data_IF_668892249594
#
_entry.id   IF_668892249594
#
_cell.length_a   1.000
_cell.length_b   1.000
_cell.length_c   1.000
_cell.angle_alpha   90.00
_cell.angle_beta   90.00
_cell.angle_gamma   90.00
#
_symmetry.space_group_name_H-M   'P 1'
#
loop_
_entity.id
_entity.type
_entity.pdbx_description
1 polymer ?
#
# COMPACT_ATOMS: atom_id res chain seq x y z
N UNK A 1 30.02 19.48 14.72
CA UNK A 1 31.44 19.29 13.47
C UNK A 1 31.42 17.77 13.63
N UNK A 2 32.35 17.10 14.51
CA UNK A 2 32.25 15.81 14.55
C UNK A 2 31.02 14.68 14.00
N UNK A 3 29.88 15.06 14.87
CA UNK A 3 28.91 13.96 14.40
C UNK A 3 28.51 14.41 13.19
N UNK A 4 28.46 15.52 12.25
CA UNK A 4 28.24 15.43 10.98
C UNK A 4 29.43 14.93 10.03
N UNK A 5 30.76 14.52 10.98
CA UNK A 5 31.69 14.09 9.75
C UNK A 5 31.23 12.30 10.36
N UNK A 6 30.94 12.38 11.64
CA UNK A 6 30.46 10.54 11.89
C UNK A 6 29.33 10.13 10.80
N UNK A 7 28.52 10.93 10.82
CA UNK A 7 26.85 10.32 9.99
C UNK A 7 26.82 10.61 8.85
N UNK A 8 27.32 11.61 8.09
CA UNK A 8 27.95 11.94 7.04
C UNK A 8 28.68 10.57 5.92
N UNK A 9 29.74 10.50 6.57
CA UNK A 9 31.09 9.83 6.57
C UNK A 9 30.08 7.93 6.35
N UNK A 10 29.23 7.95 7.43
CA UNK A 10 28.46 6.51 7.38
C UNK A 10 27.65 6.18 6.36
N UNK A 11 26.76 7.50 5.86
CA UNK A 11 26.40 6.72 4.65
C UNK A 11 26.89 6.68 3.62
N UNK A 12 28.06 7.41 3.38
CA UNK A 12 28.94 7.04 2.17
C UNK A 12 29.93 5.79 2.33
N UNK A 13 29.73 5.21 3.48
CA UNK A 13 30.85 3.71 3.60
C UNK A 13 29.70 2.87 3.43
N UNK A 14 28.53 2.84 3.63
CA UNK A 14 27.14 1.95 3.44
C UNK A 14 27.43 1.54 1.71
N UNK A 15 27.08 3.06 1.41
CA UNK A 15 27.33 2.85 -0.38
C UNK A 15 28.51 2.45 -1.08
N UNK A 16 29.79 3.06 -0.69
CA UNK A 16 30.90 2.42 -1.37
C UNK A 16 31.41 1.13 -1.13
N UNK A 17 31.26 0.50 0.27
CA UNK A 17 31.93 -0.30 1.23
C UNK A 17 30.65 -1.96 0.74
N UNK A 18 29.67 -1.52 0.67
CA UNK A 18 28.46 -2.16 0.68
C UNK A 18 27.65 -1.63 -0.25
N UNK A 19 27.67 -1.44 -1.38
CA UNK A 19 26.82 -1.15 -2.41
C UNK A 19 25.51 -0.85 -2.12
N UNK A 20 24.93 -0.47 -1.48
CA UNK A 20 23.57 0.23 -1.34
C UNK A 20 23.44 1.35 -2.17
N UNK A 21 22.06 0.52 -2.63
CA UNK A 21 21.66 1.76 -3.85
C UNK A 21 20.72 2.83 -2.77
N UNK A 22 20.49 2.53 -1.80
CA UNK A 22 19.87 4.13 -0.92
C UNK A 22 19.38 3.47 0.69
N UNK A 23 18.93 4.56 0.73
CA UNK A 23 18.47 4.46 2.54
C UNK A 23 17.43 4.71 2.97
N UNK A 24 16.64 3.89 3.65
CA UNK A 24 15.11 4.43 4.65
C UNK A 24 15.81 5.34 5.76
N UNK A 25 15.87 6.67 6.46
CA UNK A 25 15.76 7.15 7.91
C UNK A 25 14.91 7.02 8.07
N UNK A 26 14.90 5.78 9.59
CA UNK A 26 13.48 5.73 10.57
C UNK A 26 13.69 6.86 11.38
N UNK A 27 12.63 6.48 11.95
CA UNK A 27 12.26 8.18 12.78
C UNK A 27 12.55 9.60 12.84
N UNK A 28 12.16 9.77 11.35
CA UNK A 28 12.65 11.09 10.93
C UNK A 28 11.20 12.14 11.73
N UNK A 29 10.55 11.78 11.85
CA UNK A 29 10.03 12.53 12.64
C UNK A 29 10.53 12.87 14.17
N UNK A 30 11.49 11.88 14.58
CA UNK A 30 11.53 12.02 15.93
C UNK A 30 12.70 13.00 15.44
N UNK A 31 13.84 13.04 14.82
CA UNK A 31 14.73 14.24 14.45
C UNK A 31 13.98 15.40 13.94
N UNK A 32 12.87 15.55 13.43
CA UNK A 32 12.23 17.04 13.10
C UNK A 32 12.13 17.63 14.37
N UNK A 33 11.27 17.30 15.41
CA UNK A 33 10.62 18.13 16.47
C UNK A 33 11.48 17.56 17.94
N UNK A 34 11.52 18.59 18.18
CA UNK A 34 12.04 18.54 19.40
C UNK A 34 11.28 17.53 20.83
N UNK A 35 9.72 17.46 20.11
CA UNK A 35 8.78 16.79 21.51
C UNK A 35 8.94 15.68 20.57
N UNK A 36 9.48 15.15 19.30
CA UNK A 36 9.71 13.80 18.84
C UNK A 36 8.14 13.20 18.05
N UNK A 37 7.33 13.98 17.98
CA UNK A 37 5.98 14.29 17.87
C UNK A 37 5.27 12.97 18.79
N UNK A 38 6.07 12.83 20.39
CA UNK A 38 4.94 12.28 21.17
C UNK A 38 4.05 13.14 21.94
N UNK A 39 3.17 12.28 21.47
CA UNK A 39 1.67 13.06 22.57
C UNK A 39 1.34 14.25 22.19
N UNK A 40 1.96 14.43 20.58
CA UNK A 40 1.51 15.79 19.66
C UNK A 40 0.76 14.76 18.16
N UNK A 41 -0.38 15.50 18.04
CA UNK A 41 -1.43 15.18 16.72
C UNK A 41 -0.70 16.29 15.85
N UNK A 42 -0.65 15.75 14.48
CA UNK A 42 -0.78 16.74 13.32
C UNK A 42 -2.07 16.82 12.36
N UNK A 43 -2.45 17.65 12.88
CA UNK A 43 -4.11 18.22 11.99
C UNK A 43 -3.72 18.53 10.57
N UNK A 44 -2.72 19.12 9.88
CA UNK A 44 -2.14 19.59 9.07
C UNK A 44 -2.29 21.16 9.17
N UNK A 45 -2.63 21.35 9.87
CA UNK A 45 -2.23 23.11 9.99
C UNK A 45 -0.40 23.54 10.21
N UNK A 46 -0.24 24.32 9.14
CA UNK A 46 1.13 24.92 9.47
C UNK A 46 1.99 24.80 10.19
N UNK A 47 1.67 25.74 10.92
CA UNK A 47 2.25 26.28 12.53
C UNK A 47 2.76 24.67 13.33
N UNK A 48 2.10 23.56 12.90
CA UNK A 48 2.12 22.24 13.51
C UNK A 48 3.40 22.30 12.76
N UNK A 49 4.29 22.39 11.72
CA UNK A 49 4.98 21.97 10.96
C UNK A 49 6.41 23.03 11.10
N UNK A 50 6.27 24.03 11.23
CA UNK A 50 7.00 24.97 11.39
C UNK A 50 7.24 26.09 12.48
N UNK A 51 7.82 26.57 13.05
CA UNK A 51 8.22 26.76 14.56
C UNK A 51 9.03 26.79 15.24
N UNK A 52 9.57 27.19 16.53
CA UNK A 52 10.75 26.63 17.40
C UNK A 52 10.69 25.14 18.51
N UNK A 53 9.57 24.53 18.06
CA UNK A 53 10.03 23.06 17.79
C UNK A 53 10.33 22.09 17.11
N UNK A 54 10.42 22.78 15.61
CA UNK A 54 11.06 22.00 14.64
C UNK A 54 12.69 22.26 15.19
N UNK A 55 13.47 20.98 15.01
CA UNK A 55 14.84 20.95 15.26
C UNK A 55 15.78 21.00 14.22
N UNK A 56 16.29 22.57 13.90
CA UNK A 56 17.09 22.53 12.75
C UNK A 56 18.06 22.08 12.73
N UNK A 57 18.81 22.10 13.24
CA UNK A 57 20.08 20.81 13.50
C UNK A 57 20.06 19.64 12.75
N UNK A 58 18.76 18.90 13.18
CA UNK A 58 18.79 18.04 12.44
C UNK A 58 17.89 18.32 10.81
N UNK A 59 17.36 18.63 10.30
CA UNK A 59 16.86 19.24 9.04
C UNK A 59 18.09 19.37 8.34
N UNK A 60 18.52 20.50 9.07
CA UNK A 60 20.37 20.87 8.41
C UNK A 60 21.35 19.75 8.20
N UNK A 61 21.41 19.04 9.40
CA UNK A 61 21.66 17.36 8.99
C UNK A 61 21.15 16.50 8.04
N UNK A 62 19.66 16.37 7.79
CA UNK A 62 19.14 15.81 6.50
C UNK A 62 19.11 16.05 4.87
N UNK A 63 18.88 18.04 5.10
CA UNK A 63 19.49 18.30 3.90
C UNK A 63 21.08 18.16 3.74
N UNK A 64 21.64 18.32 4.32
CA UNK A 64 23.36 17.88 3.22
C UNK A 64 23.35 16.41 3.60
N UNK A 65 23.00 15.26 3.99
CA UNK A 65 22.51 13.87 3.47
C UNK A 65 21.87 13.98 1.97
N UNK A 66 21.05 14.36 2.40
CA UNK A 66 20.33 13.85 0.85
C UNK A 66 20.96 14.79 -0.51
N UNK A 67 21.56 15.95 -0.08
CA UNK A 67 22.42 16.35 -0.83
C UNK A 67 23.74 16.09 -1.66
N UNK A 68 24.19 15.28 -0.12
CA UNK A 68 25.70 14.44 -0.45
C UNK A 68 25.47 13.41 -1.28
N UNK A 69 24.19 12.52 -1.07
CA UNK A 69 23.97 11.53 -1.82
C UNK A 69 23.38 11.59 -3.29
N UNK A 70 22.81 12.59 -3.07
CA UNK A 70 21.91 13.11 -4.44
C UNK A 70 23.42 13.89 -5.75
N UNK A 71 24.22 14.10 -4.79
CA UNK A 71 25.00 14.82 -5.70
C UNK A 71 25.95 13.88 -5.99
N UNK A 72 26.55 12.70 -5.01
CA UNK A 72 27.52 11.91 -5.32
C UNK A 72 27.45 10.78 -5.87
N UNK A 73 26.34 10.31 -5.85
CA UNK A 73 25.00 9.05 -6.24
C UNK A 73 23.97 9.40 -6.76
N UNK A 74 23.82 9.72 -7.66
CA UNK A 74 22.69 10.29 -8.10
C UNK A 74 21.55 9.26 -8.39
N UNK A 75 21.68 8.13 -8.40
CA UNK A 75 21.15 7.18 -8.65
C UNK A 75 20.66 6.10 -7.40
N UNK A 76 20.94 6.85 -6.26
CA UNK A 76 20.60 6.13 -4.76
C UNK A 76 19.20 7.30 -4.32
N UNK A 77 18.36 6.31 -3.67
CA UNK A 77 17.00 6.65 -3.12
C UNK A 77 17.11 6.92 -1.97
N UNK A 78 16.49 8.12 -1.57
CA UNK A 78 16.36 7.49 0.36
C UNK A 78 14.76 8.04 0.69
N UNK A 79 14.26 7.53 1.58
CA UNK A 79 13.36 7.23 1.85
C UNK A 79 13.04 8.02 3.67
N UNK A 80 12.29 9.02 3.59
CA UNK A 80 11.86 8.93 5.02
C UNK A 80 10.42 8.47 5.84
N UNK A 81 10.88 7.78 7.48
CA UNK A 81 10.17 7.15 7.58
C UNK A 81 9.61 8.71 9.21
N UNK A 82 8.61 9.57 8.35
CA UNK A 82 8.11 10.73 8.88
C UNK A 82 6.20 10.44 8.79
N UNK A 83 6.14 10.38 9.91
CA UNK A 83 3.97 10.46 10.35
C UNK A 83 3.64 11.86 10.40
N UNK A 84 4.52 12.36 10.94
CA UNK A 84 3.97 13.95 10.79
C UNK A 84 3.17 14.39 9.54
N UNK A 85 3.52 14.63 8.46
CA UNK A 85 2.73 14.93 8.04
C UNK A 85 4.09 16.30 6.74
N UNK A 86 5.10 16.38 7.31
CA UNK A 86 5.68 17.36 7.24
C UNK A 86 5.84 17.73 5.91
N UNK A 87 5.39 19.42 5.35
CA UNK A 87 6.10 19.57 3.67
C UNK A 87 7.10 20.24 3.31
N UNK A 88 6.95 20.02 1.68
CA UNK A 88 8.27 19.76 1.47
C UNK A 88 9.59 19.47 1.67
N UNK A 89 9.16 17.72 2.97
CA UNK A 89 10.46 17.06 3.45
C UNK A 89 10.46 16.23 1.74
N UNK A 90 9.96 15.72 0.53
CA UNK A 90 10.77 15.36 0.17
C UNK A 90 10.70 16.20 -1.66
N UNK A 91 11.21 17.09 -1.28
CA UNK A 91 11.33 18.36 -1.59
C UNK A 91 12.73 18.29 -2.16
N UNK A 92 13.26 18.91 -3.54
CA UNK A 92 15.05 18.91 -3.54
C UNK A 92 15.65 20.14 -2.48
N UNK A 93 16.90 19.68 -2.04
CA UNK A 93 17.73 20.54 -1.28
C UNK A 93 17.10 22.20 -2.15
N UNK A 94 17.80 21.82 -3.23
CA UNK A 94 17.90 23.20 -3.95
C UNK A 94 16.11 24.21 -3.83
N UNK A 95 15.28 23.43 -4.02
CA UNK A 95 14.01 24.15 -3.37
C UNK A 95 13.60 24.76 -2.18
N UNK A 96 14.89 24.20 -1.17
CA UNK A 96 14.28 24.65 0.46
C UNK A 96 13.56 23.54 0.83
N UNK A 97 13.80 22.16 0.43
CA UNK A 97 13.11 20.55 0.81
C UNK A 97 14.01 20.16 1.98
N UNK A 98 13.64 18.92 2.49
CA UNK A 98 14.37 18.09 2.94
C UNK A 98 15.61 17.26 2.10
N UNK A 99 15.05 16.77 0.88
CA UNK A 99 15.98 16.20 -0.34
C UNK A 99 15.07 14.48 -0.21
N UNK A 100 14.79 14.00 0.39
CA UNK A 100 14.36 13.09 0.11
C UNK A 100 13.64 12.54 -1.12
N UNK A 101 13.39 11.58 -1.84
CA UNK A 101 13.09 10.91 -3.33
C UNK A 101 11.50 10.83 -2.29
N UNK A 102 11.34 9.88 -1.27
CA UNK A 102 9.86 9.25 -1.18
C UNK A 102 9.65 9.42 0.54
N UNK A 103 8.66 9.57 0.86
CA UNK A 103 7.80 9.14 2.45
C UNK A 103 7.06 7.73 2.17
N UNK A 104 6.81 7.34 3.36
CA UNK A 104 6.35 6.53 3.82
C UNK A 104 4.97 6.85 3.95
N UNK A 105 3.66 6.67 3.67
CA UNK A 105 2.05 6.74 3.66
C UNK A 105 1.67 6.10 5.18
N UNK A 106 1.92 6.14 5.77
CA UNK A 106 1.85 5.25 7.22
C UNK A 106 0.41 5.60 7.68
N UNK A 107 -0.03 6.50 6.82
CA UNK A 107 -1.95 6.33 7.30
C UNK A 107 -2.44 4.83 6.70
N UNK A 108 -1.71 4.68 5.91
CA UNK A 108 -2.93 3.77 4.80
C UNK A 108 -2.88 2.56 5.71
N UNK A 109 -1.92 1.73 6.70
CA UNK A 109 -2.09 0.71 7.45
C UNK A 109 -2.95 0.29 8.31
N UNK A 110 -3.26 2.02 9.07
CA UNK A 110 -3.88 2.43 10.29
C UNK A 110 -5.64 2.50 9.82
N UNK A 111 -5.50 2.90 9.05
CA UNK A 111 -7.22 2.92 8.10
C UNK A 111 -7.65 1.14 8.07
N UNK A 112 -6.72 0.32 7.36
CA UNK A 112 -7.48 -0.82 7.06
C UNK A 112 -7.24 -2.04 8.57
N UNK A 113 -6.21 -1.33 9.59
CA UNK A 113 -6.63 -1.82 10.90
C UNK A 113 -7.89 -1.32 11.82
N UNK A 114 -7.72 0.21 11.59
CA UNK A 114 -9.28 0.64 11.88
C UNK A 114 -10.44 -0.08 11.38
N UNK A 115 -10.98 -0.21 10.04
CA UNK A 115 -12.08 -0.54 9.46
C UNK A 115 -12.18 -2.21 9.76
N UNK A 116 -11.13 -2.60 9.91
CA UNK A 116 -10.96 -4.30 10.03
C UNK A 116 -11.44 -4.78 11.42
N UNK A 117 -11.22 -3.58 12.08
CA UNK A 117 -10.98 -3.74 13.48
C UNK A 117 -12.67 -3.30 14.46
N UNK A 118 -13.12 -2.42 14.26
CA UNK A 118 -14.03 -1.73 14.89
C UNK A 118 -15.00 -1.78 13.96
N UNK A 119 -15.36 -1.56 12.00
CA UNK A 119 -16.84 -1.60 11.60
C UNK A 119 -16.77 -3.41 11.11
N UNK A 120 -18.08 -3.62 11.19
CA UNK A 120 -18.72 -4.35 9.69
C UNK A 120 -18.51 -4.09 8.41
N UNK A 121 -18.33 -4.95 7.61
CA UNK A 121 -17.92 -4.82 6.22
C UNK A 121 -19.04 -3.90 5.57
N UNK A 122 -20.67 -3.99 5.79
CA UNK A 122 -21.43 -3.41 5.59
C UNK A 122 -21.22 -1.60 5.68
N UNK A 123 -20.78 -1.26 6.74
CA UNK A 123 -20.23 -0.10 7.33
C UNK A 123 -19.19 0.36 6.68
N UNK A 124 -18.21 0.18 6.03
CA UNK A 124 -17.28 0.55 5.34
C UNK A 124 -17.15 1.58 4.51
N UNK A 125 -17.39 2.78 4.35
CA UNK A 125 -17.38 3.85 4.16
C UNK A 125 -15.94 4.17 2.46
N UNK A 126 -16.89 4.06 1.34
CA UNK A 126 -15.87 3.62 0.47
C UNK A 126 -15.29 5.28 0.35
N UNK A 127 -15.79 6.46 0.02
CA UNK A 127 -14.93 7.39 0.07
C UNK A 127 -14.28 7.97 0.87
N UNK A 128 -13.91 7.55 2.59
CA UNK A 128 -13.31 7.98 3.51
C UNK A 128 -11.78 6.69 3.24
N UNK A 129 -11.78 5.20 2.12
CA UNK A 129 -10.84 4.53 1.72
C UNK A 129 -10.41 5.34 0.89
N UNK A 130 -10.89 5.80 -0.38
CA UNK A 130 -10.04 6.42 -1.09
C UNK A 130 -9.94 7.65 -0.56
N UNK A 131 -10.16 8.56 0.25
CA UNK A 131 -9.80 9.92 1.00
C UNK A 131 -8.02 9.40 1.89
N UNK A 132 -8.16 8.15 2.30
CA UNK A 132 -6.99 7.87 2.83
C UNK A 132 -5.56 7.86 1.52
N UNK A 133 -6.51 6.93 0.54
CA UNK A 133 -5.42 6.33 -0.21
C UNK A 133 -5.46 7.65 -1.02
N UNK A 134 -5.80 8.82 -1.49
CA UNK A 134 -5.12 9.57 -2.14
C UNK A 134 -5.25 11.05 -1.19
N UNK A 135 -5.23 11.32 -0.20
CA UNK A 135 -4.84 12.19 0.34
C UNK A 135 -3.25 12.53 0.63
N UNK A 136 -2.52 12.75 -0.47
CA UNK A 136 -1.17 13.41 -0.59
C UNK A 136 -0.80 14.69 -1.06
N UNK A 137 0.11 15.10 -0.56
CA UNK A 137 1.12 15.83 -1.05
C UNK A 137 1.26 15.80 -2.49
N UNK A 138 0.42 16.71 -3.58
CA UNK A 138 0.54 16.65 -4.75
C UNK A 138 2.62 16.96 -4.99
N UNK A 139 3.34 16.73 -5.94
CA UNK A 139 4.55 16.78 -6.57
C UNK A 139 5.59 16.34 -5.28
N UNK A 140 4.84 15.46 -4.31
CA UNK A 140 5.61 14.37 -3.41
C UNK A 140 5.41 13.66 -3.33
N UNK A 141 6.58 12.22 -3.55
CA UNK A 141 6.33 10.79 -3.83
C UNK A 141 6.04 10.08 -2.62
N UNK A 142 5.14 8.73 -2.57
CA UNK A 142 4.56 8.37 -1.16
C UNK A 142 4.94 7.11 -2.00
N UNK A 143 6.05 6.13 -0.82
CA UNK A 143 5.90 4.21 -1.02
C UNK A 143 4.61 3.76 0.02
N UNK A 144 3.20 3.29 -1.06
CA UNK A 144 2.24 2.85 -0.25
C UNK A 144 2.53 1.32 0.37
N UNK A 145 1.76 0.99 1.49
CA UNK A 145 1.74 -0.39 2.01
C UNK A 145 0.54 -0.39 2.79
N UNK A 146 -0.45 -2.00 2.80
CA UNK A 146 -1.29 -2.12 3.52
C UNK A 146 -0.93 -2.49 4.83
N UNK A 147 0.16 -2.75 5.14
CA UNK A 147 0.59 -3.33 6.62
C UNK A 147 1.99 -3.46 6.92
N UNK A 148 2.73 -3.17 7.42
CA UNK A 148 4.44 -2.97 7.68
C UNK A 148 4.67 -4.34 8.81
N UNK A 149 5.96 -3.85 9.09
CA UNK A 149 6.69 -4.54 9.91
C UNK A 149 6.26 -4.65 11.25
N UNK A 150 5.84 -3.06 11.90
CA UNK A 150 5.17 -3.06 13.22
C UNK A 150 4.32 -3.57 13.32
N UNK A 151 2.86 -4.10 12.16
CA UNK A 151 1.51 -4.75 12.10
C UNK A 151 2.13 -6.41 12.91
N UNK A 152 3.41 -6.77 12.03
CA UNK A 152 3.26 -7.84 11.78
C UNK A 152 4.66 -8.62 13.64
N UNK A 153 4.94 -7.51 14.38
CA UNK A 153 5.36 -7.93 15.98
C UNK A 153 3.91 -8.06 16.97
N UNK A 154 4.66 -8.84 17.88
CA UNK A 154 3.68 -9.53 19.18
C UNK A 154 3.42 -8.06 19.50
N UNK A 155 1.66 -8.10 19.75
CA UNK A 155 1.01 -7.51 20.48
C UNK A 155 0.16 -6.65 19.46
N UNK A 156 0.49 -6.68 17.96
CA UNK A 156 -0.67 -6.67 16.87
C UNK A 156 -0.91 -7.81 15.95
N UNK A 157 -1.83 -7.53 15.27
CA UNK A 157 -1.88 -9.03 14.34
C UNK A 157 -2.13 -8.36 12.52
N UNK A 158 -0.99 -9.28 11.94
CA UNK A 158 -0.81 -8.99 10.45
C UNK A 158 -2.62 -8.84 9.79
N UNK A 159 -2.53 -8.79 8.44
CA UNK A 159 -2.93 -8.53 7.79
C UNK A 159 -4.53 -9.73 7.31
N UNK A 160 -4.01 -10.62 7.23
CA UNK A 160 -4.63 -12.09 7.30
C UNK A 160 -5.26 -12.91 8.98
N UNK A 161 -4.76 -12.10 9.57
CA UNK A 161 -4.81 -12.95 10.77
C UNK A 161 -5.79 -11.96 11.23
N UNK A 162 -6.07 -11.09 11.30
CA UNK A 162 -7.58 -9.77 11.57
C UNK A 162 -8.18 -10.28 10.35
N UNK A 163 -8.27 -10.84 9.51
CA UNK A 163 -9.01 -11.12 8.82
C UNK A 163 -9.93 -12.58 8.89
N UNK A 164 -8.81 -13.36 9.39
CA UNK A 164 -9.45 -14.99 9.44
C UNK A 164 -9.44 -15.76 10.70
N UNK A 165 -8.30 -14.66 11.65
CA UNK A 165 -7.87 -15.38 12.81
C UNK A 165 -7.33 -16.72 12.99
N UNK A 166 -8.13 -17.47 13.75
CA UNK A 166 -7.69 -18.84 13.94
C UNK A 166 -8.20 -19.87 12.90
N UNK A 167 -9.21 -19.59 12.10
CA UNK A 167 -9.44 -20.49 10.97
C UNK A 167 -8.02 -20.43 10.31
N UNK A 168 -6.98 -19.89 10.09
CA UNK A 168 -6.04 -19.73 9.41
C UNK A 168 -5.53 -20.96 10.00
N UNK A 169 -5.34 -21.79 10.97
CA UNK A 169 -4.86 -23.20 11.28
C UNK A 169 -5.76 -24.03 11.16
N UNK A 170 -6.92 -24.08 10.92
CA UNK A 170 -7.75 -25.17 10.68
C UNK A 170 -8.49 -25.40 9.20
N UNK A 171 -8.32 -24.38 8.48
CA UNK A 171 -9.13 -23.84 7.81
C UNK A 171 -7.90 -23.69 6.23
N UNK A 172 -7.04 -23.52 5.89
CA UNK A 172 -5.93 -23.02 5.00
C UNK A 172 -5.82 -24.35 4.68
N UNK A 173 -6.00 -25.55 4.82
CA UNK A 173 -5.63 -26.54 3.94
C UNK A 173 -6.67 -26.66 2.67
N UNK A 174 -6.99 -27.08 1.33
CA UNK A 174 -7.23 -27.38 0.11
C UNK A 174 -7.94 -28.25 -0.23
N UNK A 175 -8.44 -29.06 1.32
CA UNK A 175 -8.61 -30.35 1.47
C UNK A 175 -9.52 -30.33 2.53
N UNK A 176 -9.69 -28.81 3.64
CA UNK A 176 -10.88 -28.20 4.29
C UNK A 176 -11.44 -27.90 3.55
N UNK A 177 -12.96 -27.33 4.13
CA UNK A 177 -13.96 -26.70 3.94
C UNK A 177 -13.68 -25.14 3.17
N UNK A 178 -13.80 -24.71 2.58
CA UNK A 178 -13.46 -23.45 2.38
C UNK A 178 -14.79 -22.84 3.13
N UNK A 179 -14.40 -22.43 4.01
CA UNK A 179 -15.72 -21.37 5.31
C UNK A 179 -15.60 -20.30 4.36
N UNK A 180 -17.18 -19.15 4.78
CA UNK A 180 -16.88 -18.56 4.21
C UNK A 180 -16.02 -16.83 4.93
N UNK A 181 -15.72 -17.16 6.11
CA UNK A 181 -14.09 -16.63 6.46
C UNK A 181 -13.52 -16.82 6.19
N UNK A 182 -12.57 -17.83 5.69
CA UNK A 182 -11.32 -17.80 4.87
C UNK A 182 -11.43 -17.51 3.82
N UNK A 183 -12.71 -17.59 3.07
CA UNK A 183 -13.41 -16.99 1.41
C UNK A 183 -12.70 -15.40 1.76
N UNK A 184 -13.80 -14.85 2.42
CA UNK A 184 -13.90 -13.37 2.79
C UNK A 184 -12.10 -12.89 3.17
N UNK A 185 -11.26 -13.60 4.17
CA UNK A 185 -10.09 -13.23 4.21
C UNK A 185 -9.12 -13.62 2.96
N UNK A 186 -9.76 -14.23 2.14
CA UNK A 186 -8.39 -14.31 1.11
C UNK A 186 -8.84 -13.43 -0.11
N UNK A 187 -9.85 -13.01 -0.55
CA UNK A 187 -10.72 -12.22 -1.23
C UNK A 187 -10.02 -10.47 -0.92
N UNK A 188 -10.44 -10.03 0.41
CA UNK A 188 -10.37 -9.16 0.92
C UNK A 188 -8.80 -9.03 1.07
N UNK A 189 -7.78 -9.33 1.47
CA UNK A 189 -6.49 -9.45 1.75
C UNK A 189 -5.98 -9.07 0.02
N UNK A 190 -6.37 -10.12 -1.00
CA UNK A 190 -6.30 -9.33 -2.44
C UNK A 190 -6.73 -8.20 -2.66
N UNK A 191 -7.79 -7.68 -2.23
CA UNK A 191 -8.49 -6.79 -2.88
C UNK A 191 -7.83 -5.27 -2.00
N UNK A 192 -7.50 -5.34 -0.51
CA UNK A 192 -7.00 -4.38 0.04
C UNK A 192 -5.37 -3.93 -0.31
N UNK A 193 -4.80 -5.15 -1.07
CA UNK A 193 -3.49 -5.31 -1.41
C UNK A 193 -3.40 -4.45 -2.62
N UNK A 194 -4.08 -4.69 -3.69
CA UNK A 194 -4.47 -4.71 -4.98
C UNK A 194 -4.67 -2.63 -4.79
N UNK A 195 -6.13 -2.29 -4.24
CA UNK A 195 -6.60 -0.69 -3.86
C UNK A 195 -4.83 -0.39 -3.45
N UNK A 196 -4.83 -0.97 -2.41
CA UNK A 196 -3.42 0.16 -1.82
C UNK A 196 -2.09 0.34 -2.68
N UNK A 197 -1.71 -0.68 -3.56
CA UNK A 197 -0.47 -0.75 -4.95
C UNK A 197 -1.46 0.42 -5.75
N UNK A 198 -2.15 0.27 -6.13
CA UNK A 198 -3.09 1.27 -7.10
C UNK A 198 -3.33 2.59 -7.24
N UNK A 199 -3.83 2.57 -6.24
CA UNK A 199 -4.41 4.01 -5.72
C UNK A 199 -3.45 4.85 -4.36
N UNK A 200 -2.78 4.15 -4.02
CA UNK A 200 -1.97 4.69 -2.26
C UNK A 200 -0.98 5.16 -2.34
N UNK A 201 0.12 5.16 -3.61
CA UNK A 201 1.78 6.29 -3.91
C UNK A 201 1.46 5.97 -5.13
N UNK A 202 2.45 6.37 -5.54
CA UNK A 202 3.68 5.90 -6.32
C UNK A 202 5.25 4.96 -6.07
N UNK A 203 5.07 4.37 -4.88
CA UNK A 203 5.77 3.31 -5.28
C UNK A 203 5.07 2.36 -4.06
N UNK A 204 5.33 1.00 -4.31
CA UNK A 204 4.78 -0.15 -2.82
C UNK A 204 5.84 -0.43 -2.19
N UNK A 205 5.16 -1.27 -0.81
CA UNK A 205 6.29 -1.49 -0.23
C UNK A 205 5.72 -2.94 0.05
N UNK A 206 6.12 -4.25 0.65
CA UNK A 206 5.86 -5.10 1.45
C UNK A 206 6.65 -5.79 2.59
N UNK A 207 6.38 -6.10 3.86
CA UNK A 207 6.88 -6.83 4.28
C UNK A 207 7.04 -8.07 4.03
N UNK A 208 8.26 -8.71 4.90
CA UNK A 208 8.32 -10.06 3.80
C UNK A 208 7.44 -11.10 4.86
N UNK A 209 6.99 -12.37 4.31
CA UNK A 209 5.80 -13.05 4.51
C UNK A 209 4.25 -12.60 4.26
N UNK A 210 4.38 -11.26 4.31
CA UNK A 210 2.84 -10.71 4.04
C UNK A 210 2.15 -10.87 2.65
N UNK A 211 2.92 -11.18 1.51
CA UNK A 211 2.38 -11.17 0.47
C UNK A 211 1.74 -12.57 0.70
N UNK A 212 2.00 -13.43 0.99
CA UNK A 212 1.07 -14.49 0.78
C UNK A 212 -0.06 -14.74 2.13
N UNK A 213 0.15 -13.70 2.88
CA UNK A 213 -1.03 -14.00 4.12
C UNK A 213 -0.16 -14.69 5.29
N UNK A 214 1.01 -14.69 5.36
CA UNK A 214 1.97 -15.11 6.78
C UNK A 214 1.06 -15.21 8.39
N UNK A 215 0.75 -16.75 8.61
CA UNK A 215 0.27 -16.98 9.82
C UNK A 215 0.56 -15.94 10.76
N UNK A 216 0.09 -16.00 12.05
CA UNK A 216 0.55 -15.90 13.44
C UNK A 216 0.97 -14.35 13.49
N UNK A 217 2.36 -14.17 14.03
CA UNK A 217 3.00 -12.60 14.26
C UNK A 217 4.47 -13.49 14.58
N UNK A 218 5.30 -12.32 14.42
CA UNK A 218 6.58 -12.03 15.03
C UNK A 218 7.20 -11.54 16.30
N UNK A 219 7.77 -12.55 16.50
CA UNK A 219 8.27 -11.94 18.40
C UNK A 219 9.17 -12.42 18.66
N UNK A 220 10.17 -11.96 18.81
CA UNK A 220 12.03 -11.26 18.97
C UNK A 220 12.11 -12.48 20.67
N UNK A 221 13.03 -13.37 20.74
CA UNK A 221 13.80 -13.37 21.88
C UNK A 221 14.04 -13.08 22.76
N UNK A 222 13.30 -12.96 24.24
CA UNK A 222 13.05 -11.63 25.38
C UNK A 222 12.38 -12.45 26.42
N UNK A 223 12.99 -11.89 27.48
CA UNK A 223 12.53 -12.43 29.07
C UNK A 223 11.06 -12.45 28.96
N UNK A 224 10.13 -11.52 28.07
CA UNK A 224 8.67 -11.72 28.09
C UNK A 224 8.02 -13.33 27.40
N UNK A 225 9.29 -13.60 26.66
CA UNK A 225 8.60 -15.30 26.15
C UNK A 225 9.62 -16.39 25.89
N UNK A 226 10.63 -16.23 26.93
CA UNK A 226 11.63 -17.18 27.91
C UNK A 226 12.41 -17.49 26.91
N UNK A 227 13.15 -16.35 26.13
CA UNK A 227 14.25 -16.34 24.86
C UNK A 227 13.67 -17.20 23.95
N UNK A 228 12.11 -17.64 23.79
CA UNK A 228 11.79 -17.88 22.44
C UNK A 228 12.26 -17.34 20.95
N UNK A 229 12.81 -18.53 19.76
CA UNK A 229 12.78 -17.89 18.94
C UNK A 229 11.39 -18.68 17.90
N UNK A 230 10.06 -19.02 18.73
CA UNK A 230 9.70 -20.19 17.74
C UNK A 230 8.96 -19.45 17.01
N UNK A 231 8.51 -17.83 17.16
CA UNK A 231 8.48 -17.10 16.33
C UNK A 231 9.03 -16.00 15.87
N UNK A 232 10.53 -16.00 15.44
CA UNK A 232 11.50 -14.82 15.11
C UNK A 232 11.88 -16.07 13.71
N UNK A 233 10.71 -16.37 13.25
CA UNK A 233 11.18 -16.82 11.95
C UNK A 233 10.18 -16.36 10.98
N UNK A 234 10.62 -17.21 9.86
CA UNK A 234 8.92 -16.74 8.37
C UNK A 234 9.39 -18.24 7.56
N UNK A 235 7.73 -18.87 7.50
CA UNK A 235 7.12 -19.90 6.82
C UNK A 235 7.15 -19.94 5.59
N UNK A 236 8.00 -19.60 4.97
CA UNK A 236 8.08 -20.01 3.21
C UNK A 236 7.51 -21.11 2.68
N UNK A 237 7.76 -22.17 3.26
CA UNK A 237 7.22 -23.79 2.92
C UNK A 237 5.89 -23.69 3.11
N UNK A 238 4.89 -22.51 3.36
CA UNK A 238 3.40 -22.44 3.16
C UNK A 238 3.02 -22.24 2.00
N UNK A 239 3.48 -21.39 1.06
CA UNK A 239 3.35 -20.92 -0.49
C UNK A 239 4.44 -22.37 -1.41
N UNK A 240 4.94 -23.01 -0.65
CA UNK A 240 5.32 -24.63 -1.48
C UNK A 240 4.56 -25.15 -1.40
N UNK A 241 3.83 -25.61 -0.08
CA UNK A 241 2.61 -26.77 -0.49
C UNK A 241 1.28 -26.53 -1.32
N UNK A 242 1.07 -27.40 -1.86
CA UNK A 242 -0.06 -26.99 -2.90
C UNK A 242 -1.25 -26.97 -2.53
N UNK A 243 -0.91 -28.29 -0.98
CA UNK A 243 -2.53 -28.55 -0.24
C UNK A 243 -2.79 -27.03 0.64
N UNK A 244 -2.05 -26.24 0.38
CA UNK A 244 -2.58 -25.19 1.07
C UNK A 244 -2.99 -23.99 0.29
N UNK A 245 -3.88 -22.93 0.86
CA UNK A 245 -4.22 -21.70 0.20
C UNK A 245 -3.42 -20.69 0.28
N UNK A 246 -2.16 -20.85 0.70
CA UNK A 246 -1.49 -19.58 0.79
C UNK A 246 -0.33 -19.01 -0.51
N UNK A 247 -0.74 -20.14 -0.95
CA UNK A 247 -0.20 -20.37 -2.33
C UNK A 247 -1.19 -19.33 -3.48
N UNK A 248 -2.23 -19.08 -3.14
CA UNK A 248 -3.04 -18.24 -4.26
C UNK A 248 -3.06 -17.01 -3.76
N UNK A 249 -2.42 -16.45 -2.63
CA UNK A 249 -2.64 -15.13 -2.00
C UNK A 249 -0.74 -15.13 -2.94
N UNK A 250 0.10 -15.61 -2.77
CA UNK A 250 1.46 -15.28 -3.48
C UNK A 250 1.24 -15.34 -4.95
N UNK A 251 0.33 -16.11 -5.12
CA UNK A 251 -0.02 -15.59 -6.91
C UNK A 251 -0.05 -14.38 -7.39
N UNK A 252 -1.24 -14.36 -6.65
CA UNK A 252 -2.02 -12.76 -6.94
C UNK A 252 -1.27 -11.89 -6.63
N UNK A 253 -0.30 -11.56 -5.39
CA UNK A 253 0.90 -11.06 -5.02
C UNK A 253 1.87 -10.72 -6.38
N UNK A 254 2.11 -11.89 -7.15
CA UNK A 254 3.66 -11.95 -8.16
C UNK A 254 2.73 -11.30 -9.11
N UNK A 255 1.30 -11.73 -9.77
CA UNK A 255 0.37 -11.16 -11.03
C UNK A 255 0.03 -9.45 -10.53
N UNK A 256 -0.02 -9.18 -9.73
CA UNK A 256 0.16 -7.80 -9.39
C UNK A 256 1.00 -7.18 -9.98
N UNK A 257 2.31 -7.28 -8.74
CA UNK A 257 3.15 -6.74 -9.51
C UNK A 257 3.86 -6.71 -11.29
N UNK A 258 3.77 -8.19 -10.99
CA UNK A 258 4.27 -8.14 -13.27
C UNK A 258 3.58 -7.06 -13.89
N UNK A 259 1.82 -7.10 -13.68
CA UNK A 259 0.80 -5.85 -13.90
C UNK A 259 1.62 -4.32 -14.04
N UNK A 260 2.08 -4.51 -12.73
CA UNK A 260 2.35 -2.81 -12.57
C UNK A 260 3.87 -2.62 -13.57
N UNK A 261 4.67 -4.01 -13.25
CA UNK A 261 6.13 -3.94 -14.38
C UNK A 261 5.59 -3.66 -15.75
N UNK A 262 4.56 -4.12 -16.04
CA UNK A 262 4.04 -4.19 -17.41
C UNK A 262 3.12 -2.19 -18.06
N UNK A 263 2.41 -2.31 -16.80
CA UNK A 263 1.40 -0.57 -17.18
C UNK A 263 2.21 0.66 -16.55
N UNK A 264 2.93 0.27 -15.60
CA UNK A 264 3.66 1.16 -14.92
C UNK A 264 2.72 2.14 -14.13
N UNK A 265 2.00 1.34 -13.48
CA UNK A 265 0.82 2.72 -12.72
C UNK A 265 1.53 3.41 -12.13
N UNK A 266 2.28 2.60 -10.88
CA UNK A 266 3.14 3.60 -9.62
C UNK A 266 3.89 4.66 -10.42
N UNK A 267 4.04 4.68 -11.82
CA UNK A 267 4.88 6.15 -12.37
C UNK A 267 4.02 7.19 -12.80
N UNK A 268 2.53 6.59 -13.10
CA UNK A 268 2.09 7.25 -13.99
C UNK A 268 1.34 8.54 -12.50
N UNK A 269 0.50 9.35 -13.54
CA UNK A 269 -0.05 10.25 -12.63
C UNK A 269 -1.12 9.55 -11.48
N UNK A 270 -1.30 10.36 -10.66
CA UNK A 270 -2.26 10.20 -9.81
C UNK A 270 -4.18 9.48 -10.37
N UNK A 271 -4.23 8.74 -9.53
CA UNK A 271 -5.61 8.22 -10.42
C UNK A 271 -6.52 9.38 -10.47
N UNK A 272 -7.72 8.96 -11.83
CA UNK A 272 -9.29 9.84 -11.24
C UNK A 272 -10.28 8.84 -10.98
N UNK A 273 -10.80 8.89 -9.51
CA UNK A 273 -11.56 7.87 -9.27
C UNK A 273 -13.02 8.31 -9.26
N UNK A 274 -13.85 7.65 -10.56
CA UNK A 274 -15.05 8.04 -11.21
C UNK A 274 -16.09 7.82 -10.35
N UNK A 275 -15.57 6.72 -9.48
CA UNK A 275 -17.08 6.19 -8.67
C UNK A 275 -16.31 6.19 -6.93
N UNK A 276 -17.27 5.99 -5.70
CA UNK A 276 -17.41 5.67 -5.01
C UNK A 276 -18.42 5.51 -4.09
N UNK A 277 -18.79 4.29 -4.60
CA UNK A 277 -20.78 4.15 -4.02
C UNK A 277 -20.56 3.27 -2.40
N UNK A 278 -21.14 4.02 -1.89
CA UNK A 278 -21.64 3.87 -0.77
C UNK A 278 -22.39 2.80 -0.49
N UNK A 279 -23.75 2.68 -1.22
CA UNK A 279 -24.37 1.65 -0.82
C UNK A 279 -24.13 0.01 -1.59
N UNK A 280 -23.44 0.25 -2.90
CA UNK A 280 -23.23 -0.55 -3.64
C UNK A 280 -21.85 -1.05 -3.22
N UNK A 281 -20.88 0.02 -2.46
CA UNK A 281 -19.42 -0.77 -1.72
C UNK A 281 -18.73 -0.92 -3.04
N UNK A 282 -18.91 0.14 -4.27
CA UNK A 282 -17.93 -0.23 -5.63
C UNK A 282 -17.00 1.36 -5.41
N UNK A 283 -16.06 0.72 -5.71
CA UNK A 283 -15.02 1.82 -6.02
C UNK A 283 -14.71 1.24 -7.06
N UNK A 284 -14.44 2.41 -8.50
CA UNK A 284 -13.96 2.70 -9.61
C UNK A 284 -13.25 3.59 -9.64
N UNK A 285 -11.79 3.55 -10.39
CA UNK A 285 -11.09 4.70 -11.28
C UNK A 285 -10.14 4.36 -12.11
N UNK A 286 -9.48 4.69 -12.38
CA UNK A 286 -8.70 4.40 -13.85
C UNK A 286 -6.94 5.23 -13.17
N UNK A 287 -5.99 4.27 -13.93
CA UNK A 287 -4.60 5.16 -13.38
C UNK A 287 -3.74 4.54 -15.01
N UNK A 288 -3.09 5.07 -15.50
CA UNK A 288 -2.13 4.37 -16.18
C UNK A 288 -2.56 4.07 -17.68
N UNK A 289 -4.30 4.03 -18.09
CA UNK A 289 -5.21 3.83 -19.04
C UNK A 289 -5.65 2.20 -18.27
N UNK A 290 -5.08 2.22 -17.23
CA UNK A 290 -6.27 0.88 -16.72
C UNK A 290 -7.22 1.41 -15.97
N UNK A 291 -8.66 0.55 -16.04
CA UNK A 291 -9.98 0.58 -15.03
C UNK A 291 -9.44 -0.14 -14.20
N UNK A 292 -9.78 0.21 -12.98
CA UNK A 292 -9.95 -0.84 -11.99
C UNK A 292 -11.20 -0.69 -11.20
N UNK A 293 -11.60 -1.64 -10.50
CA UNK A 293 -13.21 -2.10 -10.59
C UNK A 293 -13.14 -2.71 -9.30
N UNK A 294 -13.55 -2.36 -7.84
CA UNK A 294 -13.56 -2.73 -6.56
C UNK A 294 -14.79 -3.03 -6.03
N UNK A 295 -15.56 -4.34 -5.86
CA UNK A 295 -16.21 -4.67 -5.18
C UNK A 295 -16.31 -4.69 -3.61
N UNK A 296 -16.71 -4.16 -2.74
CA UNK A 296 -16.40 -4.61 -1.38
C UNK A 296 -17.48 -4.87 -0.70
N UNK A 297 -18.76 -5.29 -1.28
CA UNK A 297 -20.22 -5.68 -0.85
C UNK A 297 -19.80 -6.73 -0.48
N UNK A 298 -20.20 -7.37 0.76
CA UNK A 298 -20.32 -8.65 1.56
C UNK A 298 -21.44 -9.54 0.78
N UNK A 299 -22.28 -9.49 0.26
CA UNK A 299 -23.04 -10.54 -0.50
C UNK A 299 -23.51 -9.73 -1.68
N UNK A 300 -23.73 -8.83 -2.20
CA UNK A 300 -23.99 -8.87 -3.60
C UNK A 300 -23.13 -8.69 -4.68
N UNK A 301 -23.52 -8.96 -5.87
CA UNK A 301 -23.09 -8.76 -6.99
C UNK A 301 -23.77 -8.64 -8.25
N UNK A 302 -23.29 -7.57 -9.13
CA UNK A 302 -23.74 -6.79 -9.94
C UNK A 302 -23.90 -7.30 -11.44
N UNK A 303 -24.70 -7.32 -11.60
CA UNK A 303 -24.56 -7.65 -13.78
C UNK A 303 -24.71 -6.57 -14.24
N UNK A 304 -24.26 -6.42 -15.32
CA UNK A 304 -24.08 -5.19 -16.06
C UNK A 304 -24.15 -3.39 -15.39
N UNK A 305 -22.89 -3.49 -14.30
CA UNK A 305 -22.54 -2.41 -13.66
C UNK A 305 -22.20 -1.36 -14.73
N UNK A 306 -22.20 -0.19 -14.34
CA UNK A 306 -21.77 0.76 -15.43
C UNK A 306 -20.76 1.28 -14.60
N UNK A 307 -19.37 1.51 -15.63
CA UNK A 307 -18.35 2.32 -15.22
C UNK A 307 -18.10 3.01 -16.23
N UNK A 308 -17.48 4.43 -15.58
CA UNK A 308 -16.91 5.71 -16.66
C UNK A 308 -15.87 5.14 -17.05
N UNK A 309 -15.42 5.68 -18.37
CA UNK A 309 -14.07 5.51 -18.98
C UNK A 309 -13.69 6.65 -19.97
N UNK A 310 -12.55 6.81 -19.53
CA UNK A 310 -11.72 8.26 -19.74
C UNK A 310 -11.86 8.97 -21.18
N UNK A 311 -11.83 8.16 -21.82
CA UNK A 311 -11.93 8.50 -23.45
C UNK A 311 -13.27 10.20 -24.28
N UNK A 312 -12.71 10.82 -24.22
CA UNK A 312 -13.16 11.94 -24.61
C UNK A 312 -13.75 11.82 -26.02
N UNK A 313 -13.28 10.86 -26.37
CA UNK A 313 -13.52 10.53 -28.07
C UNK A 313 -14.82 10.01 -28.51
N UNK A 314 -15.82 10.84 -28.70
CA UNK A 314 -17.00 10.61 -29.29
C UNK A 314 -17.29 9.95 -30.57
N UNK A 315 -16.18 9.07 -31.11
CA UNK A 315 -16.73 8.81 -32.25
C UNK A 315 -15.32 7.05 -32.79
N UNK A 316 -14.64 6.50 -31.45
CA UNK A 316 -14.05 5.73 -31.18
C UNK A 316 -14.85 4.42 -29.92
N UNK A 317 -15.26 3.12 -30.58
CA UNK A 317 -15.89 2.53 -29.57
C UNK A 317 -14.29 1.67 -29.16
N UNK A 318 -14.10 1.82 -27.94
CA UNK A 318 -13.18 0.94 -27.42
C UNK A 318 -13.23 -0.14 -26.91
N UNK A 319 -12.70 -0.94 -27.05
CA UNK A 319 -12.51 -2.44 -26.66
C UNK A 319 -11.58 -3.21 -25.56
N UNK A 320 -12.11 -3.36 -23.69
CA UNK A 320 -11.59 -3.49 -23.14
C UNK A 320 -11.83 -5.47 -22.50
N UNK A 321 -10.46 -5.89 -21.66
CA UNK A 321 -10.59 -6.98 -21.67
C UNK A 321 -9.51 -7.28 -20.39
N UNK A 322 -10.42 -7.99 -19.17
CA UNK A 322 -9.69 -8.92 -18.29
C UNK A 322 -8.32 -8.69 -17.85
N UNK A 323 -7.56 -8.21 -17.43
CA UNK A 323 -6.13 -7.98 -17.45
C UNK A 323 -5.57 -8.89 -16.22
N UNK A 324 -6.43 -8.50 -14.87
CA UNK A 324 -6.31 -8.99 -13.91
C UNK A 324 -7.51 -9.13 -12.82
N UNK A 325 -7.79 -10.23 -12.65
CA UNK A 325 -8.97 -10.92 -12.13
C UNK A 325 -9.29 -11.67 -10.76
N UNK A 326 -9.30 -11.21 -9.79
CA UNK A 326 -8.59 -12.10 -8.33
C UNK A 326 -9.84 -12.80 -8.05
N UNK A 327 -10.85 -12.82 -8.61
CA UNK A 327 -11.90 -13.72 -8.29
C UNK A 327 -11.37 -15.52 -9.43
N UNK A 328 -10.30 -14.84 -10.11
CA UNK A 328 -9.66 -16.54 -10.93
C UNK A 328 -9.34 -17.30 -10.06
N UNK A 329 -9.30 -19.06 -10.35
CA UNK A 329 -8.76 -20.15 -9.55
C UNK A 329 -7.70 -19.72 -9.05
N UNK A 330 -6.49 -19.86 -9.89
CA UNK A 330 -5.78 -19.36 -9.31
C UNK A 330 -5.29 -18.41 -7.82
N UNK A 331 -5.92 -17.80 -7.95
CA UNK A 331 -6.08 -16.82 -6.72
C UNK A 331 -7.06 -17.22 -5.63
N UNK A 332 -7.49 -18.60 -5.96
CA UNK A 332 -8.52 -18.83 -5.17
C UNK A 332 -10.01 -17.90 -4.99
N UNK A 333 -9.90 -17.26 -6.09
CA UNK A 333 -11.72 -17.13 -6.00
C UNK A 333 -12.38 -18.31 -6.66
N UNK A 334 -13.68 -17.56 -7.12
CA UNK A 334 -14.49 -18.75 -7.66
C UNK A 334 -15.12 -18.42 -9.33
N UNK A 335 -14.21 -18.34 -10.00
CA UNK A 335 -13.72 -18.07 -11.40
C UNK A 335 -15.20 -17.96 -12.02
N UNK A 336 -15.86 -16.86 -11.26
CA UNK A 336 -17.21 -16.50 -12.37
C UNK A 336 -17.11 -16.03 -13.89
N UNK A 337 -16.17 -15.35 -14.17
CA UNK A 337 -15.70 -14.43 -15.30
C UNK A 337 -15.29 -15.28 -16.19
N UNK A 338 -15.57 -14.90 -17.58
CA UNK A 338 -14.81 -15.62 -18.71
C UNK A 338 -13.86 -14.65 -19.38
N UNK A 339 -12.83 -14.69 -19.44
CA UNK A 339 -11.55 -13.55 -20.20
C UNK A 339 -11.79 -13.62 -21.36
N UNK A 340 -12.64 -14.44 -21.60
CA UNK A 340 -12.56 -14.21 -23.08
C UNK A 340 -13.60 -13.21 -23.26
N UNK A 341 -14.56 -12.59 -22.37
CA UNK A 341 -15.63 -11.38 -22.61
C UNK A 341 -14.88 -10.31 -23.09
N UNK A 342 -15.63 -9.60 -24.48
CA UNK A 342 -14.80 -8.14 -24.95
C UNK A 342 -15.93 -7.16 -24.03
N UNK A 343 -15.24 -6.25 -23.87
CA UNK A 343 -16.27 -5.17 -22.94
C UNK A 343 -15.77 -4.06 -23.75
N UNK A 344 -17.59 -2.87 -24.26
CA UNK A 344 -17.12 -2.16 -25.65
C UNK A 344 -17.91 -0.91 -24.72
N UNK A 345 -16.91 -0.35 -25.14
CA UNK A 345 -17.51 1.75 -24.79
C UNK A 345 -18.50 2.00 -25.65
N UNK A 346 -19.54 2.63 -24.53
CA UNK A 346 -20.89 3.05 -25.41
C UNK A 346 -20.71 4.52 -24.88
N UNK A 347 -21.21 5.25 -26.28
CA UNK A 347 -21.33 6.70 -25.88
C UNK A 347 -23.12 7.05 -24.42
N UNK A 348 -22.61 6.42 -23.67
CA UNK A 348 -23.53 6.33 -22.75
C UNK A 348 -23.07 7.55 -21.67
N UNK A 349 -23.66 8.50 -21.07
CA UNK A 349 -23.25 9.72 -20.06
C UNK A 349 -23.02 8.74 -18.64
N UNK A 350 -22.49 8.78 -18.18
CA UNK A 350 -22.92 8.16 -16.64
C UNK A 350 -21.27 8.80 -15.55
N UNK A 351 -21.96 9.61 -14.48
CA UNK A 351 -21.09 10.07 -13.49
C UNK A 351 -20.40 10.98 -14.11
N UNK A 352 -21.07 12.54 -14.53
CA UNK A 352 -20.56 13.15 -15.59
C UNK A 352 -19.37 13.01 -16.54
N UNK A 353 -19.54 11.99 -17.24
CA UNK A 353 -18.52 11.14 -18.23
C UNK A 353 -19.47 10.76 -19.70
N UNK A 354 -18.89 11.36 -20.99
CA UNK A 354 -19.30 10.90 -21.70
C UNK A 354 -19.79 9.74 -22.32
N UNK A 355 -18.79 8.52 -21.96
CA UNK A 355 -18.46 7.07 -22.48
C UNK A 355 -18.53 6.66 -21.22
N UNK A 356 -19.22 5.09 -21.37
CA UNK A 356 -19.00 4.38 -20.37
C UNK A 356 -19.35 2.65 -21.02
N UNK A 357 -19.36 1.61 -20.09
CA UNK A 357 -18.46 -0.03 -19.90
C UNK A 357 -19.18 -0.49 -19.26
N UNK A 358 -20.45 -1.58 -19.41
CA UNK A 358 -21.09 -2.58 -18.41
C UNK A 358 -20.29 -3.48 -18.40
N UNK A 359 -19.92 -3.84 -16.71
CA UNK A 359 -19.06 -5.07 -16.10
C UNK A 359 -20.13 -5.89 -15.66
#
# INVERSE_FOLDING_TARGET
WEVLRFLLSNLRMWIQEYRFDGFRFDGVTSMLYHHHGIGTGFSGDYNEYFGLHVDEDALCYLMLANHMINFLHPECITIAEDVSGMPALCRPVAEGGGGFDYRLAMAIPDKWIQIIKELKDEDWNMGNIVHTLTNRRYEEKYIAYAESHDQALVGDKTLAFRLMDAEMYTNMSVLSPLTPVIDRGIQLHKMIRLITHALGGESYLNFMGNEFGHPEWLDFPRRGNNESYHYARRQFNLTEDHLLRYRFLNAFDRDMNKLEERFGWLASPPAYVSEKHEANKVIAFERAGLIFIFNFHPYQSYVDYRVVTWHDSLMVIFKYKILLDSDAAEYGGHQRLDHNTEYFSEEYPHNYRPNSVMV
#
